data_IF_809879968873
#
_entry.id   IF_809879968873
#
_cell.length_a   1.000
_cell.length_b   1.000
_cell.length_c   1.000
_cell.angle_alpha   90.00
_cell.angle_beta   90.00
_cell.angle_gamma   90.00
#
_symmetry.space_group_name_H-M   'P 1'
#
loop_
_entity.id
_entity.type
_entity.pdbx_description
1 polymer ?
#
# COMPACT_ATOMS: atom_id res chain seq x y z
N UNK A 1 21.25 -7.03 -12.29
CA UNK A 1 20.81 -5.65 -13.32
C UNK A 1 19.88 -4.75 -13.35
N UNK A 2 18.59 -5.35 -13.03
CA UNK A 2 17.42 -4.50 -12.65
C UNK A 2 17.18 -3.75 -10.99
N UNK A 3 17.47 -4.45 -10.56
CA UNK A 3 17.43 -3.98 -9.54
C UNK A 3 19.28 -2.78 -8.88
N UNK A 4 19.45 -3.11 -9.71
CA UNK A 4 21.29 -2.10 -9.62
C UNK A 4 21.12 -0.65 -9.94
N UNK A 5 20.49 -0.67 -11.55
CA UNK A 5 19.65 0.41 -12.16
C UNK A 5 18.82 1.06 -10.76
N UNK A 6 17.72 0.62 -10.66
CA UNK A 6 16.61 1.02 -9.88
C UNK A 6 17.29 1.48 -8.91
N UNK A 7 18.69 0.99 -7.89
CA UNK A 7 19.29 1.93 -7.13
C UNK A 7 19.84 3.25 -7.33
N UNK A 8 20.30 2.91 -8.41
CA UNK A 8 21.18 4.17 -9.28
C UNK A 8 19.96 4.98 -9.33
N UNK A 9 18.88 5.09 -10.00
CA UNK A 9 17.90 6.00 -10.53
C UNK A 9 17.75 6.52 -9.12
N UNK A 10 17.49 5.49 -8.02
CA UNK A 10 17.07 6.39 -6.36
C UNK A 10 17.86 7.22 -5.97
N UNK A 11 19.30 7.42 -6.16
CA UNK A 11 20.19 7.63 -5.38
C UNK A 11 20.40 8.89 -6.25
N UNK A 12 20.35 9.09 -7.87
CA UNK A 12 19.95 10.16 -8.34
C UNK A 12 18.98 11.52 -8.32
N UNK A 13 18.05 10.76 -8.25
CA UNK A 13 16.70 11.68 -7.70
C UNK A 13 17.15 12.10 -6.67
N UNK A 14 17.57 11.48 -5.31
CA UNK A 14 17.41 11.98 -4.02
C UNK A 14 18.35 12.88 -3.75
N UNK A 15 19.98 12.78 -4.29
CA UNK A 15 20.77 13.66 -4.80
C UNK A 15 20.06 15.01 -5.11
N UNK A 16 19.34 14.94 -5.92
CA UNK A 16 18.80 16.35 -6.67
C UNK A 16 17.97 16.68 -5.98
N UNK A 17 16.80 16.23 -5.16
CA UNK A 17 15.79 16.34 -4.20
C UNK A 17 16.00 17.01 -2.72
N UNK A 18 17.42 16.66 -2.11
CA UNK A 18 17.79 16.67 -1.13
C UNK A 18 19.38 16.55 -0.99
N UNK A 19 19.72 16.95 -1.32
CA UNK A 19 21.39 17.00 -1.70
C UNK A 19 22.19 16.93 0.26
N UNK A 20 21.52 16.77 0.76
CA UNK A 20 22.02 16.71 2.69
C UNK A 20 21.68 14.92 3.18
N UNK A 21 20.66 14.21 1.99
CA UNK A 21 20.38 12.77 2.67
C UNK A 21 21.60 12.31 1.82
N UNK A 22 21.73 11.10 2.94
CA UNK A 22 22.77 10.45 2.33
C UNK A 22 22.22 9.41 1.29
N UNK A 23 22.65 9.47 -0.30
CA UNK A 23 21.64 8.84 -1.33
C UNK A 23 22.12 7.30 -1.10
N UNK A 24 23.20 7.05 -0.66
CA UNK A 24 23.41 5.43 -0.53
C UNK A 24 22.42 4.60 0.68
N UNK A 25 22.58 5.22 1.47
CA UNK A 25 21.54 4.59 2.81
C UNK A 25 20.15 4.31 2.10
N UNK A 26 19.93 6.06 1.97
CA UNK A 26 18.24 6.01 1.37
C UNK A 26 17.92 4.83 0.87
N UNK A 27 18.89 4.85 -0.93
CA UNK A 27 18.77 4.04 -1.68
C UNK A 27 18.43 2.81 -1.16
N UNK A 28 19.44 1.88 -0.20
CA UNK A 28 19.57 0.35 -0.11
C UNK A 28 18.28 0.70 0.92
N UNK A 29 17.59 1.33 1.90
CA UNK A 29 16.61 1.07 2.50
C UNK A 29 15.34 0.86 1.54
N UNK A 30 15.20 1.93 0.33
CA UNK A 30 13.88 1.69 -0.32
C UNK A 30 13.74 0.10 -1.06
N UNK A 31 15.06 -0.24 -1.56
CA UNK A 31 15.29 -1.20 -2.37
C UNK A 31 15.30 -2.49 -1.20
N UNK A 32 15.43 -2.40 0.70
CA UNK A 32 15.26 -3.67 1.63
C UNK A 32 13.74 -3.59 2.05
N UNK A 33 12.78 -3.06 1.92
CA UNK A 33 11.45 -1.81 2.02
C UNK A 33 10.65 -2.78 0.78
N UNK A 34 11.63 -2.48 -0.63
CA UNK A 34 10.83 -3.08 -1.98
C UNK A 34 11.19 -4.34 -1.77
N UNK A 35 11.77 -5.13 -1.42
CA UNK A 35 12.25 -6.89 -1.51
C UNK A 35 11.33 -7.27 -0.09
N UNK A 36 11.31 -6.82 0.83
CA UNK A 36 10.14 -7.01 1.97
C UNK A 36 8.56 -6.77 1.45
N UNK A 37 8.31 -5.87 0.95
CA UNK A 37 6.91 -5.57 0.54
C UNK A 37 6.92 -6.91 -0.50
N UNK A 38 7.56 -7.19 -1.69
CA UNK A 38 7.54 -8.34 -2.61
C UNK A 38 7.24 -9.34 -2.30
N UNK A 39 8.09 -10.25 -1.16
CA UNK A 39 7.95 -11.07 -0.15
C UNK A 39 6.87 -11.53 0.05
N UNK A 40 5.82 -10.65 0.69
CA UNK A 40 4.91 -10.67 0.96
C UNK A 40 3.39 -10.84 0.05
N UNK A 41 3.72 -10.08 -0.95
CA UNK A 41 2.68 -9.72 -1.86
C UNK A 41 2.63 -11.04 -2.56
N UNK A 42 0.83 -11.68 -2.47
CA UNK A 42 0.39 -12.55 -3.52
C UNK A 42 0.44 -13.05 -4.71
N UNK A 43 1.62 -14.46 -5.24
CA UNK A 43 2.26 -14.65 -6.70
C UNK A 43 0.96 -14.48 -7.32
N UNK A 44 1.58 -14.20 -8.93
CA UNK A 44 0.57 -13.60 -9.76
C UNK A 44 -0.15 -15.11 -10.52
N UNK A 45 0.41 -16.43 -9.96
CA UNK A 45 -0.30 -17.63 -10.39
C UNK A 45 -1.89 -17.62 -9.35
N UNK A 46 -1.36 -17.15 -8.29
CA UNK A 46 -2.56 -17.20 -7.04
C UNK A 46 -3.76 -16.23 -7.56
N UNK A 47 -3.15 -14.68 -7.76
CA UNK A 47 -4.21 -13.63 -8.68
C UNK A 47 -5.03 -14.10 -9.40
N UNK A 48 -4.27 -15.08 -10.24
CA UNK A 48 -5.14 -15.44 -11.60
C UNK A 48 -6.37 -16.23 -10.92
N UNK A 49 -6.54 -16.87 -10.21
CA UNK A 49 -7.77 -17.59 -9.38
C UNK A 49 -8.81 -16.40 -9.19
N UNK A 50 -9.44 -15.89 -10.06
CA UNK A 50 -10.56 -14.95 -9.78
C UNK A 50 -11.51 -15.22 -8.36
N UNK A 51 -11.54 -16.65 -8.20
CA UNK A 51 -12.74 -16.72 -6.99
C UNK A 51 -12.23 -16.59 -5.49
N UNK A 52 -10.60 -16.67 -5.27
CA UNK A 52 -10.14 -16.69 -4.18
C UNK A 52 -9.55 -15.70 -3.50
N UNK A 53 -9.86 -14.56 -3.96
CA UNK A 53 -8.95 -13.22 -3.32
C UNK A 53 -10.20 -12.20 -3.32
N UNK A 54 -11.25 -12.32 -4.03
CA UNK A 54 -12.42 -11.21 -3.61
C UNK A 54 -12.80 -11.21 -2.08
N UNK A 55 -12.75 -10.25 -1.45
CA UNK A 55 -13.39 -9.96 -0.33
C UNK A 55 -14.28 -8.51 -0.36
N UNK A 56 -15.57 -8.62 -0.56
CA UNK A 56 -16.56 -7.82 0.05
C UNK A 56 -16.63 -7.06 0.89
N UNK A 57 -16.35 -5.78 1.04
CA UNK A 57 -16.52 -5.44 2.89
C UNK A 57 -17.66 -4.17 2.55
N UNK A 58 -18.09 -3.36 3.95
CA UNK A 58 -18.24 -1.83 4.32
C UNK A 58 -17.21 -1.28 4.37
N UNK A 59 -17.40 -0.18 3.81
CA UNK A 59 -16.45 0.93 4.28
C UNK A 59 -15.98 1.03 5.99
N UNK A 60 -17.42 0.81 6.79
CA UNK A 60 -17.13 1.14 8.33
C UNK A 60 -16.45 -0.70 8.75
N UNK A 61 -16.56 -1.49 7.88
CA UNK A 61 -16.00 -3.11 8.18
C UNK A 61 -14.58 -2.78 8.04
N UNK A 62 -14.44 -2.02 6.86
CA UNK A 62 -12.25 -1.45 6.51
C UNK A 62 -12.19 -1.12 7.58
N UNK A 63 -12.81 -0.31 8.23
CA UNK A 63 -12.12 1.16 9.08
C UNK A 63 -11.89 -0.20 10.24
N UNK A 64 -13.13 -0.32 10.92
CA UNK A 64 -13.25 -0.79 12.15
C UNK A 64 -11.69 -2.51 12.06
N UNK A 65 -11.53 -2.81 10.57
CA UNK A 65 -11.01 -4.27 10.60
C UNK A 65 -12.40 -5.03 10.52
N UNK A 66 -11.77 -6.48 9.95
CA UNK A 66 -13.13 -7.83 10.39
C UNK A 66 -12.88 -8.33 11.34
N UNK A 67 -13.34 -9.15 12.24
CA UNK A 67 -13.22 -10.15 13.63
C UNK A 67 -12.37 -10.39 13.40
N UNK A 68 -11.36 -11.25 12.04
CA UNK A 68 -10.16 -12.14 12.02
C UNK A 68 -9.03 -11.59 11.25
N UNK A 69 -8.93 -10.31 11.14
CA UNK A 69 -7.79 -9.57 10.35
C UNK A 69 -6.46 -9.36 11.22
N UNK A 70 -5.35 -9.00 10.67
CA UNK A 70 -4.06 -9.10 12.01
C UNK A 70 -4.02 -7.87 12.55
N UNK A 71 -4.31 -8.37 13.87
CA UNK A 71 -3.93 -7.36 14.72
C UNK A 71 -3.40 -6.17 14.82
N UNK A 72 -2.47 -5.51 13.59
CA UNK A 72 -1.78 -4.41 13.06
C UNK A 72 -3.02 -3.94 12.19
N UNK A 73 -4.18 -4.36 11.48
CA UNK A 73 -4.61 -3.51 10.96
C UNK A 73 -5.52 -2.37 11.49
N UNK A 74 -5.72 -2.51 12.97
CA UNK A 74 -6.12 -1.62 13.82
C UNK A 74 -5.07 -0.40 13.93
N UNK A 75 -3.59 -0.38 13.67
CA UNK A 75 -2.77 0.10 13.80
C UNK A 75 -2.37 1.22 12.48
N UNK A 76 -3.30 1.36 11.37
CA UNK A 76 -3.54 2.12 10.72
C UNK A 76 -4.26 2.81 10.75
N UNK A 77 -4.51 4.33 10.27
CA UNK A 77 -5.74 5.26 10.52
C UNK A 77 -6.47 4.95 8.69
N UNK A 78 -7.29 3.98 8.92
CA UNK A 78 -8.23 3.62 7.83
C UNK A 78 -8.78 4.69 7.31
N UNK A 79 -9.39 5.24 7.87
CA UNK A 79 -11.07 6.06 7.90
C UNK A 79 -10.11 7.57 7.30
N UNK A 80 -9.05 8.46 7.98
CA UNK A 80 -7.98 9.20 7.09
C UNK A 80 -7.83 9.05 6.14
N UNK A 81 -6.85 7.68 5.33
CA UNK A 81 -6.63 7.36 4.18
C UNK A 81 -7.77 7.13 3.28
N UNK A 82 -9.05 7.16 3.86
CA UNK A 82 -10.11 7.26 2.83
C UNK A 82 -11.03 8.61 2.30
N UNK A 83 -10.87 8.91 3.77
CA UNK A 83 -10.84 10.92 3.40
C UNK A 83 -10.11 11.50 2.80
N UNK A 84 -9.02 11.15 2.88
CA UNK A 84 -7.85 11.68 1.56
C UNK A 84 -8.29 11.72 0.70
N UNK A 85 -8.67 10.28 0.03
CA UNK A 85 -8.37 9.68 -1.57
C UNK A 85 -9.68 10.45 -1.73
N UNK A 86 -10.55 10.83 -1.25
CA UNK A 86 -11.76 11.24 -1.59
C UNK A 86 -11.90 12.86 -1.43
N UNK A 87 -10.89 13.64 -0.59
CA UNK A 87 -10.99 14.92 -0.35
C UNK A 87 -11.05 15.61 -1.63
N UNK A 88 -10.69 15.29 -2.55
CA UNK A 88 -11.17 16.44 -3.89
C UNK A 88 -11.80 16.29 -4.85
N UNK A 89 -12.94 15.32 -4.46
CA UNK A 89 -14.35 14.77 -5.16
C UNK A 89 -15.37 14.89 -4.45
N UNK A 90 -16.13 15.19 -5.35
CA UNK A 90 -17.57 15.31 -4.84
C UNK A 90 -18.35 13.74 -3.89
N UNK A 91 -17.76 13.13 -4.31
CA UNK A 91 -18.36 11.62 -3.71
C UNK A 91 -18.20 11.56 -2.08
N UNK A 92 -19.44 11.05 -1.93
CA UNK A 92 -19.65 11.29 -0.54
C UNK A 92 -20.15 9.72 0.05
N UNK A 93 -19.14 9.08 0.87
CA UNK A 93 -19.38 7.65 1.07
C UNK A 93 -20.44 7.53 2.03
N UNK A 94 -21.14 6.26 2.04
CA UNK A 94 -22.02 5.69 2.60
C UNK A 94 -21.74 4.22 3.51
N UNK A 95 -20.83 4.98 5.04
CA UNK A 95 -20.16 3.68 5.34
C UNK A 95 -20.97 2.75 5.63
N UNK A 96 -21.95 2.55 5.42
CA UNK A 96 -22.90 0.93 5.89
C UNK A 96 -23.50 0.72 4.37
N UNK A 97 -23.46 1.41 3.52
CA UNK A 97 -23.92 1.10 2.08
C UNK A 97 -22.89 0.92 0.67
N UNK A 98 -22.14 1.74 0.57
CA UNK A 98 -20.79 1.34 0.07
C UNK A 98 -19.78 0.47 0.18
N UNK A 99 -19.57 -0.52 -0.55
CA UNK A 99 -19.18 -1.62 -0.57
C UNK A 99 -17.44 -1.52 -1.11
N UNK A 100 -16.28 -2.07 -0.51
CA UNK A 100 -15.10 -2.13 -0.56
C UNK A 100 -14.94 -3.56 -0.96
N UNK A 101 -14.20 -3.25 -2.28
CA UNK A 101 -13.36 -4.73 -3.01
C UNK A 101 -11.79 -5.07 -2.71
N UNK A 102 -11.55 -5.70 -1.66
CA UNK A 102 -9.98 -6.34 -1.68
C UNK A 102 -9.82 -6.92 -2.11
N UNK A 103 -8.22 -6.97 -2.86
CA UNK A 103 -8.28 -8.46 -3.67
C UNK A 103 -6.86 -8.53 -3.04
#
# INVERSE_FOLDING_TARGET
HELDQYHRYIKAMITIADPETDAVSFADDIISISKSLAKIMTPIEVRRSGTHLFHEVSVSQLVSGSGGGPAQWKEHDWEGFIKTVFSNTNVSLHPHLDRVIVM
#
